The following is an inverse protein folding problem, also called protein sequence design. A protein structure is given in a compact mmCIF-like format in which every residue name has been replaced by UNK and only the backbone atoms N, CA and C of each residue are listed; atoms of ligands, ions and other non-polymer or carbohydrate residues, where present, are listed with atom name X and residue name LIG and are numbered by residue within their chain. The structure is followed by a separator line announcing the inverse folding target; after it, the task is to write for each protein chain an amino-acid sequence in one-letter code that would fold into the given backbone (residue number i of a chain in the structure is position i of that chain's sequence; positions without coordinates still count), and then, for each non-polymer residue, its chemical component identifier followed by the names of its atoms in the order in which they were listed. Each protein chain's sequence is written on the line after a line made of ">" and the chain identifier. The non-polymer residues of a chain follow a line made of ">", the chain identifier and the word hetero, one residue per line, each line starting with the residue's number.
data_IF_128273980925
#
_entry.id   IF_128273980925
#
_cell.length_a   1.000
_cell.length_b   1.000
_cell.length_c   1.000
_cell.angle_alpha   90.00
_cell.angle_beta   90.00
_cell.angle_gamma   90.00
#
_symmetry.space_group_name_H-M   'P 1'
#
loop_
_entity.id
_entity.type
_entity.pdbx_description
1 polymer ?
#
# COMPACT_ATOMS: atom_id res chain seq x y z
N UNK A 1 6.37 -7.50 0.60
CA UNK A 1 6.06 -8.29 -0.29
C UNK A 1 4.40 -7.67 -0.58
N UNK A 2 4.12 -6.77 -1.98
CA UNK A 2 2.76 -5.71 -1.66
C UNK A 2 2.79 -4.95 -0.61
N UNK A 3 3.70 -3.53 -0.69
CA UNK A 3 3.75 -2.20 -0.21
C UNK A 3 2.66 -1.74 0.37
N UNK A 4 1.47 -1.45 -0.66
CA UNK A 4 0.79 -1.10 0.36
C UNK A 4 -0.08 -1.95 1.09
N UNK A 5 -0.31 -2.81 0.63
CA UNK A 5 -0.42 -3.95 2.09
C UNK A 5 -0.03 -4.06 3.39
N UNK A 6 1.65 -3.69 3.16
CA UNK A 6 2.43 -3.60 4.19
C UNK A 6 2.06 -2.38 4.99
N UNK A 7 1.65 -1.29 4.49
CA UNK A 7 1.10 -0.26 5.03
C UNK A 7 -0.39 -0.26 6.32
N UNK A 8 -0.73 -1.05 4.99
CA UNK A 8 -1.92 -1.23 5.80
C UNK A 8 -2.39 -2.80 7.24
N UNK A 9 -1.78 -3.65 6.64
CA UNK A 9 -0.63 -3.92 8.13
C UNK A 9 -0.82 -3.56 9.57
N UNK A 10 0.30 -2.44 9.21
CA UNK A 10 0.76 -1.76 10.11
C UNK A 10 -0.22 -1.14 11.07
N UNK A 11 -1.33 -0.53 10.37
CA UNK A 11 -2.34 0.36 11.33
C UNK A 11 -3.20 -0.81 11.72
N UNK A 12 -3.28 -2.19 10.98
CA UNK A 12 -4.64 -2.60 11.53
C UNK A 12 -4.40 -3.69 12.62
N UNK A 13 -3.03 -3.45 13.77
CA UNK A 13 -3.28 -3.89 14.74
C UNK A 13 -3.69 -3.41 16.12
N UNK A 14 -4.89 -4.09 16.54
CA UNK A 14 -4.93 -4.32 17.69
C UNK A 14 -6.36 -2.82 17.98
N UNK A 15 -7.27 -2.64 18.30
CA UNK A 15 -7.90 -1.76 18.77
C UNK A 15 -9.21 -3.08 19.89
N UNK A 16 -8.79 -3.18 21.09
CA UNK A 16 -9.60 -3.77 22.12
C UNK A 16 -11.00 -2.61 21.84
N UNK A 17 -12.08 -2.64 22.08
CA UNK A 17 -13.38 -2.35 22.35
C UNK A 17 -13.61 -0.61 21.32
N UNK A 18 -13.69 -0.79 19.89
CA UNK A 18 -14.07 0.29 19.35
C UNK A 18 -13.70 1.29 19.24
N UNK A 19 -12.49 2.04 19.09
CA UNK A 19 -11.42 2.91 19.57
C UNK A 19 -10.36 2.86 18.81
N UNK A 20 -10.01 2.87 17.57
CA UNK A 20 -8.87 2.73 16.93
C UNK A 20 -8.48 3.94 16.57
N UNK A 21 -7.73 4.44 15.82
CA UNK A 21 -6.79 5.71 15.75
C UNK A 21 -7.39 5.42 14.30
N UNK A 22 -7.61 7.01 14.06
CA UNK A 22 -8.40 7.44 12.50
C UNK A 22 -7.47 6.87 11.57
N UNK A 23 -7.56 6.42 10.62
CA UNK A 23 -7.04 6.19 9.24
C UNK A 23 -7.37 6.57 7.75
N UNK A 24 -6.18 7.51 7.78
CA UNK A 24 -6.39 7.96 6.33
C UNK A 24 -6.08 7.05 4.84
N UNK A 25 -6.77 7.27 4.06
CA UNK A 25 -6.35 6.21 3.11
C UNK A 25 -6.64 7.81 1.94
N UNK A 26 -5.18 7.91 0.85
CA UNK A 26 -5.25 8.38 -0.04
C UNK A 26 -4.79 7.86 -1.31
N UNK A 27 -6.28 7.91 -1.96
CA UNK A 27 -6.28 6.65 -3.14
C UNK A 27 -5.97 7.69 -4.94
N UNK A 28 -4.60 8.42 -5.00
CA UNK A 28 -3.80 9.15 -5.72
C UNK A 28 -4.14 8.02 -7.52
N UNK A 29 -3.94 9.06 -8.20
CA UNK A 29 -3.74 8.21 -9.75
C UNK A 29 -2.71 7.31 -10.08
N UNK A 30 -1.01 8.08 -9.81
CA UNK A 30 0.06 7.54 -9.80
C UNK A 30 0.58 7.08 -8.78
N UNK A 31 -0.09 7.17 -7.33
CA UNK A 31 0.33 7.19 -6.05
C UNK A 31 -0.42 7.11 -4.93
N UNK A 32 -0.72 6.31 -3.87
CA UNK A 32 -1.20 6.12 -2.58
C UNK A 32 -0.52 5.99 -1.50
N UNK A 33 -1.10 7.05 -0.33
CA UNK A 33 -0.48 6.37 0.76
C UNK A 33 -1.36 5.78 2.27
N UNK A 34 -0.85 5.97 3.12
CA UNK A 34 -1.43 5.62 4.02
C UNK A 34 -0.77 6.20 5.33
N UNK A 35 -1.94 7.17 6.03
CA UNK A 35 -1.98 7.34 7.60
C UNK A 35 -2.47 7.07 8.47
N UNK A 36 -1.92 7.40 9.60
CA UNK A 36 -2.69 7.04 10.81
C UNK A 36 -2.64 8.49 11.94
N UNK A 37 -3.90 8.76 12.70
CA UNK A 37 -3.82 9.87 13.77
C UNK A 37 -3.49 9.22 14.69
N UNK A 38 -2.54 9.31 15.11
CA UNK A 38 -1.88 9.02 16.81
C UNK A 38 -0.66 10.05 16.92
N UNK A 39 -0.96 10.02 18.92
CA UNK A 39 0.66 10.99 19.16
C UNK A 39 -0.21 12.29 18.94
N UNK A 40 -1.61 12.59 18.78
CA UNK A 40 -2.10 13.86 18.71
C UNK A 40 -1.61 14.35 16.94
N UNK A 41 -0.99 13.81 16.73
CA UNK A 41 -0.41 13.86 15.05
C UNK A 41 -0.62 13.02 13.90
N UNK A 42 -0.60 13.52 12.76
CA UNK A 42 -1.26 12.75 11.48
C UNK A 42 0.48 12.04 11.33
N UNK A 43 0.55 10.57 11.29
CA UNK A 43 1.80 9.98 10.76
C UNK A 43 1.52 9.13 9.34
N UNK A 44 2.27 9.49 8.36
CA UNK A 44 2.03 8.53 7.15
C UNK A 44 3.38 7.75 7.14
N UNK A 45 2.34 6.24 7.01
CA UNK A 45 3.16 5.17 7.04
C UNK A 45 4.13 4.43 5.81
N UNK A 46 5.23 4.13 6.08
CA UNK A 46 6.57 3.92 5.45
C UNK A 46 6.03 2.40 4.86
N UNK A 47 5.98 1.85 4.04
CA UNK A 47 5.85 0.43 3.25
C UNK A 47 7.08 -0.55 3.65
N UNK A 48 6.99 -1.79 3.30
CA UNK A 48 8.01 -2.71 3.94
C UNK A 48 9.62 -1.95 2.68
N UNK A 49 9.50 -0.96 2.03
CA UNK A 49 10.85 -0.51 1.13
C UNK A 49 11.24 0.30 1.45
N UNK A 50 10.67 1.29 2.81
CA UNK A 50 11.18 2.61 3.15
C UNK A 50 10.19 3.61 2.44
N UNK A 51 9.77 3.90 1.55
CA UNK A 51 8.59 4.67 1.04
C UNK A 51 7.44 5.22 1.99
N UNK A 52 7.15 6.43 1.62
CA UNK A 52 6.01 6.77 2.02
C UNK A 52 4.57 6.71 1.50
N UNK A 53 5.55 7.00 0.02
CA UNK A 53 3.69 6.85 -0.95
C UNK A 53 4.58 5.37 -1.70
N UNK A 54 3.19 4.68 -2.05
CA UNK A 54 3.26 3.52 -2.78
C UNK A 54 2.41 3.57 -4.21
N UNK A 55 3.63 3.16 -5.21
CA UNK A 55 2.69 3.10 -6.60
C UNK A 55 0.70 2.04 -6.54
N UNK A 56 0.25 3.29 -7.38
CA UNK A 56 -0.96 2.90 -7.32
C UNK A 56 -0.71 1.74 -8.59
N UNK A 57 -0.80 0.67 -8.65
CA UNK A 57 -0.52 -0.13 -9.66
C UNK A 57 -1.11 -1.57 -8.98
N UNK A 58 -1.74 -2.65 -10.07
CA UNK A 58 -1.91 -3.81 -9.48
C UNK A 58 -1.68 -4.76 -10.59
N UNK A 59 -1.05 -5.49 -10.20
CA UNK A 59 -0.30 -6.39 -12.09
C UNK A 59 -0.79 -8.14 -11.24
N UNK A 60 -1.64 -9.07 -11.77
CA UNK A 60 -2.03 -9.89 -12.22
C UNK A 60 -0.99 -10.91 -13.25
N UNK A 61 -0.17 -12.03 -11.89
CA UNK A 61 0.36 -12.87 -12.85
C UNK A 61 -0.54 -14.21 -12.60
N UNK A 62 -0.03 -15.49 -13.32
CA UNK A 62 -0.81 -16.45 -12.92
C UNK A 62 -0.60 -17.09 -11.84
N UNK A 63 -0.16 -16.97 -10.68
CA UNK A 63 0.64 -17.66 -9.21
C UNK A 63 -0.42 -16.63 -8.23
N UNK A 64 -0.46 -15.16 -8.40
CA UNK A 64 -0.77 -14.25 -7.92
C UNK A 64 -0.91 -12.88 -8.43
N UNK A 65 -1.96 -12.06 -7.29
CA UNK A 65 -1.82 -10.62 -7.48
C UNK A 65 -1.03 -9.73 -6.77
N UNK A 66 -0.25 -9.20 -7.25
CA UNK A 66 0.76 -7.89 -7.44
C UNK A 66 0.45 -6.16 -7.41
N UNK A 67 0.73 -5.89 -6.01
CA UNK A 67 0.28 -4.21 -6.00
C UNK A 67 1.47 -3.52 -5.46
N UNK A 68 1.68 -2.36 -5.29
CA UNK A 68 2.26 -1.47 -5.65
C UNK A 68 3.98 -1.60 -6.13
N UNK A 69 4.85 -1.47 -5.43
CA UNK A 69 6.59 -1.12 -5.44
C UNK A 69 6.82 -2.67 -6.75
N UNK A 70 5.93 -3.73 -6.23
CA UNK A 70 5.61 -5.36 -6.76
C UNK A 70 5.67 -5.12 -8.38
N UNK A 71 4.04 -4.85 -8.45
CA UNK A 71 3.37 -4.50 -9.33
C UNK A 71 4.49 -3.85 -10.74
N UNK A 72 4.57 -2.12 -10.02
CA UNK A 72 5.41 -1.58 -10.78
C UNK A 72 6.72 -2.46 -11.51
N UNK A 73 7.30 -3.23 -10.51
CA UNK A 73 8.73 -3.59 -11.19
C UNK A 73 8.60 -4.51 -11.73
N UNK A 74 7.35 -5.07 -12.19
CA UNK A 74 6.91 -6.12 -13.39
C UNK A 74 6.47 -5.28 -14.72
N UNK A 75 6.06 -4.38 -14.89
CA UNK A 75 5.93 -3.47 -16.24
C UNK A 75 7.73 -3.35 -17.25
N UNK A 76 8.49 -3.56 -16.27
CA UNK A 76 9.70 -3.83 -17.20
C UNK A 76 10.39 -5.35 -17.30
N UNK A 77 9.70 -6.14 -17.22
CA UNK A 77 9.96 -7.63 -16.95
C UNK A 77 9.37 -8.27 -17.95
N UNK A 78 8.05 -8.12 -18.24
CA UNK A 78 7.17 -9.30 -18.85
C UNK A 78 6.08 -8.00 -19.90
N UNK A 79 6.32 -8.71 -21.34
CA UNK A 79 4.99 -8.16 -22.52
C UNK A 79 3.82 -9.47 -22.53
N UNK A 80 3.62 -9.23 -21.37
CA UNK A 80 2.66 -10.81 -20.71
C UNK A 80 1.69 -10.47 -19.65
N UNK A 81 1.96 -9.53 -18.90
CA UNK A 81 1.43 -9.65 -17.80
C UNK A 81 0.41 -8.39 -17.90
N UNK A 82 -1.14 -8.45 -17.68
CA UNK A 82 -1.45 -7.12 -17.38
C UNK A 82 -1.74 -6.63 -16.65
N UNK A 83 -1.40 -5.46 -16.70
CA UNK A 83 -0.97 -3.82 -15.83
C UNK A 83 -2.17 -3.56 -15.72
N UNK A 84 -3.15 -3.28 -14.90
CA UNK A 84 -4.02 -2.41 -14.40
C UNK A 84 -3.81 -1.10 -13.43
N UNK A 85 -3.55 0.32 -13.62
CA UNK A 85 -3.58 1.47 -12.99
C UNK A 85 -4.61 1.11 -11.37
#
# INVERSE_FOLDING_TARGET
>A
MESLNSCFRKIMSKSNQGEGPARGIDLGTTYSCVAVWQNERVEIIVNDQGNRTTPSYVAFTPAQRLVGDAAMNQINVYFGGHIIY
#
